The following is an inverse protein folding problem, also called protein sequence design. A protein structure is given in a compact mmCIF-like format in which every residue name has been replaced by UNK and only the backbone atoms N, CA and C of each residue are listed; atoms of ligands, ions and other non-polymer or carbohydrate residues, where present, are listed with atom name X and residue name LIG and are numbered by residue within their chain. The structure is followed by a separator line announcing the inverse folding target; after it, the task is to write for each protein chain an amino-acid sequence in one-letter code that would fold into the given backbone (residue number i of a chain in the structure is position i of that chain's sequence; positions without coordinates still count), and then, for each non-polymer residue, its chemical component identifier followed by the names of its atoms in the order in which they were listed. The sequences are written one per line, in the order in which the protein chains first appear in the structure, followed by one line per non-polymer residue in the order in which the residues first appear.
data_IF_544088906162
#
_entry.id   IF_544088906162
#
_cell.length_a   1.000
_cell.length_b   1.000
_cell.length_c   1.000
_cell.angle_alpha   90.00
_cell.angle_beta   90.00
_cell.angle_gamma   90.00
#
_symmetry.space_group_name_H-M   'P 1'
#
loop_
_entity.id
_entity.type
_entity.pdbx_description
1 polymer ?
#
# COMPACT_ATOMS: atom_id res chain seq x y z
N UNK A 1 21.32 -11.13 5.02
CA UNK A 1 21.40 -11.77 3.95
C UNK A 1 19.82 -11.72 3.04
N UNK A 2 18.62 -12.45 3.97
CA UNK A 2 17.43 -12.63 3.77
C UNK A 2 16.94 -11.66 2.87
N UNK A 3 16.84 -10.49 3.65
CA UNK A 3 16.00 -9.05 2.99
C UNK A 3 16.55 -8.74 1.87
N UNK A 4 17.89 -9.17 1.61
CA UNK A 4 18.20 -8.74 0.16
C UNK A 4 17.92 -10.05 -0.42
N UNK A 5 17.39 -11.40 -0.56
CA UNK A 5 17.18 -11.97 -1.26
C UNK A 5 15.53 -11.87 -1.33
N UNK A 6 14.31 -10.87 -0.67
CA UNK A 6 13.22 -10.70 -0.71
C UNK A 6 13.16 -9.44 -1.38
N UNK A 7 14.01 -8.43 -1.17
CA UNK A 7 14.37 -7.61 -2.75
C UNK A 7 14.12 -7.87 -3.89
N UNK A 8 15.37 -8.81 -3.94
CA UNK A 8 15.85 -9.06 -5.19
C UNK A 8 14.59 -10.33 -6.14
N UNK A 9 13.94 -11.16 -5.07
CA UNK A 9 12.91 -11.67 -5.30
C UNK A 9 11.82 -11.26 -5.53
N UNK A 10 11.62 -10.52 -5.19
CA UNK A 10 10.19 -9.43 -5.45
C UNK A 10 10.59 -8.60 -7.01
N UNK A 11 11.58 -7.77 -7.46
CA UNK A 11 11.67 -7.64 -8.68
C UNK A 11 12.37 -8.55 -9.88
N UNK A 12 12.60 -9.99 -9.71
CA UNK A 12 12.28 -10.85 -10.44
C UNK A 12 10.63 -11.16 -10.64
N UNK A 13 10.09 -11.52 -9.56
CA UNK A 13 8.58 -11.86 -9.91
C UNK A 13 8.06 -11.36 -10.53
N UNK A 14 7.59 -9.74 -10.57
CA UNK A 14 6.72 -8.70 -11.17
C UNK A 14 7.37 -8.95 -12.51
N UNK A 15 6.45 -9.38 -13.32
CA UNK A 15 6.38 -9.34 -14.90
C UNK A 15 6.69 -8.20 -15.65
N UNK A 16 7.62 -8.55 -16.65
CA UNK A 16 8.26 -6.93 -17.34
C UNK A 16 6.89 -6.27 -18.21
N UNK A 17 5.91 -6.59 -17.82
CA UNK A 17 5.09 -5.87 -18.56
C UNK A 17 4.58 -5.21 -17.85
N UNK A 18 3.97 -5.75 -16.22
CA UNK A 18 4.14 -4.56 -15.02
C UNK A 18 5.02 -3.39 -15.07
N UNK A 19 6.39 -3.92 -15.47
CA UNK A 19 7.05 -2.54 -15.07
C UNK A 19 6.90 -1.19 -16.54
N UNK A 20 6.38 -1.71 -17.24
CA UNK A 20 6.17 -0.85 -18.73
C UNK A 20 4.72 -0.37 -17.95
N UNK A 21 4.21 -0.57 -17.47
CA UNK A 21 2.87 0.52 -17.00
C UNK A 21 3.14 1.58 -16.14
N UNK A 22 1.90 2.72 -16.82
CA UNK A 22 2.45 3.96 -16.57
C UNK A 22 0.89 4.26 -15.95
N UNK A 23 0.81 5.51 -14.52
CA UNK A 23 -0.20 5.53 -14.16
C UNK A 23 -1.38 6.69 -15.68
N UNK A 24 -2.42 6.27 -15.95
CA UNK A 24 -3.10 6.93 -16.85
C UNK A 24 -4.07 7.85 -16.29
N UNK A 25 -4.12 8.28 -15.19
CA UNK A 25 -5.40 8.93 -14.09
C UNK A 25 -4.00 10.29 -13.71
N UNK A 26 -4.50 11.30 -13.78
CA UNK A 26 -4.31 12.48 -13.15
C UNK A 26 -3.85 12.60 -11.97
N UNK A 27 -3.07 13.29 -11.46
CA UNK A 27 -2.65 12.70 -9.69
C UNK A 27 -3.24 14.68 -9.50
N UNK A 28 -4.04 14.63 -8.33
CA UNK A 28 -5.08 15.88 -8.44
C UNK A 28 -5.24 16.20 -6.28
N UNK A 29 -5.15 16.96 -6.37
CA UNK A 29 -5.04 17.10 -4.79
C UNK A 29 -6.01 16.01 -3.93
N UNK A 30 -7.65 15.72 -4.70
CA UNK A 30 -8.42 15.44 -4.24
C UNK A 30 -8.28 13.29 -4.46
N UNK A 31 -7.13 13.41 -5.83
CA UNK A 31 -6.98 11.80 -5.66
C UNK A 31 -5.75 11.54 -4.61
N UNK A 32 -5.10 12.54 -4.11
CA UNK A 32 -4.30 12.35 -3.16
C UNK A 32 -4.82 12.76 -1.89
N UNK A 33 -5.87 13.17 -1.16
CA UNK A 33 -6.59 12.57 -0.21
C UNK A 33 -6.96 11.50 -0.40
N UNK A 34 -8.32 10.87 -1.43
CA UNK A 34 -8.38 9.57 -1.46
C UNK A 34 -7.65 8.87 -0.96
N UNK A 35 -6.31 8.81 -1.44
CA UNK A 35 -5.58 7.70 -1.59
C UNK A 35 -4.65 7.70 -0.37
N UNK A 36 -4.76 8.71 0.61
CA UNK A 36 -4.11 8.91 2.25
C UNK A 36 -4.93 8.09 3.29
N UNK A 37 -6.69 8.31 2.77
CA UNK A 37 -7.73 7.77 3.31
C UNK A 37 -7.77 6.00 3.48
N UNK A 38 -7.06 5.56 1.43
CA UNK A 38 -6.93 3.95 1.11
C UNK A 38 -5.79 3.73 2.05
N UNK A 39 -4.48 4.37 2.35
CA UNK A 39 -3.36 4.31 2.59
C UNK A 39 -3.70 3.73 4.42
N UNK A 40 -4.51 4.75 4.93
CA UNK A 40 -4.61 4.76 6.50
C UNK A 40 -5.45 3.29 7.10
N UNK A 41 -6.53 2.76 6.25
CA UNK A 41 -7.11 1.87 6.45
C UNK A 41 -6.98 0.76 5.69
N UNK A 42 -5.75 0.15 4.38
CA UNK A 42 -5.55 -0.55 4.35
C UNK A 42 -3.86 -1.05 4.23
N UNK A 43 -3.12 -0.12 4.25
CA UNK A 43 -1.66 0.09 4.28
C UNK A 43 -0.90 0.49 5.46
N UNK A 44 -1.39 1.11 6.40
CA UNK A 44 -0.33 2.05 7.42
C UNK A 44 -0.44 0.75 8.77
N UNK A 45 -1.22 0.08 9.36
CA UNK A 45 -1.07 -1.33 9.95
C UNK A 45 0.02 -1.81 9.77
N UNK A 46 0.85 -1.99 8.87
CA UNK A 46 1.80 -2.91 8.59
C UNK A 46 3.15 -1.59 8.19
N UNK A 47 2.90 -0.67 7.25
CA UNK A 47 3.73 0.57 6.88
C UNK A 47 3.76 1.66 7.40
N UNK A 48 3.20 1.75 8.26
CA UNK A 48 3.01 2.98 9.51
C UNK A 48 2.38 3.80 8.79
N UNK A 49 1.96 4.89 9.30
CA UNK A 49 1.29 6.38 8.55
C UNK A 49 2.14 6.97 7.75
N UNK A 50 3.27 6.99 8.38
CA UNK A 50 4.56 8.20 7.40
C UNK A 50 5.04 7.00 6.83
N UNK A 51 4.95 5.58 6.34
CA UNK A 51 5.22 5.02 5.32
C UNK A 51 6.69 4.25 6.05
N UNK A 52 7.16 4.21 7.32
CA UNK A 52 8.15 4.10 7.99
C UNK A 52 8.38 2.79 8.11
N UNK A 53 7.29 2.13 7.95
CA UNK A 53 7.64 0.34 8.77
C UNK A 53 7.28 0.24 9.88
N UNK A 54 7.41 1.30 10.87
CA UNK A 54 7.53 0.93 12.10
C UNK A 54 6.84 0.20 12.89
N UNK A 55 5.94 -0.19 12.00
CA UNK A 55 4.36 -0.98 13.32
C UNK A 55 5.15 -2.48 14.10
N UNK A 56 4.26 -2.32 14.98
CA UNK A 56 4.73 -4.00 15.99
C UNK A 56 4.40 -5.02 14.36
N UNK A 57 3.39 -5.21 13.86
CA UNK A 57 2.50 -5.88 12.78
C UNK A 57 3.93 -5.61 11.43
N UNK A 58 4.22 -5.22 10.75
CA UNK A 58 5.33 -4.54 10.32
C UNK A 58 6.43 -5.24 10.36
N UNK A 59 6.90 -5.28 11.50
CA UNK A 59 8.44 -5.52 11.72
C UNK A 59 8.27 -7.03 12.31
N UNK A 60 7.08 -8.05 12.66
CA UNK A 60 7.08 -8.90 12.52
C UNK A 60 6.71 -10.00 11.95
N UNK A 61 6.22 -9.03 10.57
CA UNK A 61 6.11 -10.12 9.14
C UNK A 61 7.65 -10.52 9.08
N UNK A 62 7.24 -11.45 8.15
CA UNK A 62 8.14 -12.46 7.05
C UNK A 62 8.19 -12.36 5.86
N UNK A 63 9.20 -11.67 4.76
CA UNK A 63 10.05 -10.66 5.00
C UNK A 63 8.83 -9.25 6.30
N UNK A 64 9.91 -8.29 6.92
CA UNK A 64 9.47 -7.36 7.48
C UNK A 64 8.80 -6.40 6.55
N UNK A 65 7.88 -5.33 6.67
CA UNK A 65 7.23 -4.34 6.16
C UNK A 65 8.56 -3.35 5.85
N UNK A 66 8.75 -3.02 4.56
CA UNK A 66 9.80 -2.54 4.28
C UNK A 66 9.34 -0.60 4.48
N UNK A 67 10.25 -0.07 4.60
CA UNK A 67 10.49 1.42 4.44
C UNK A 67 9.78 1.59 3.11
N UNK A 68 9.21 2.43 3.05
CA UNK A 68 8.31 2.55 1.82
C UNK A 68 9.17 3.75 1.48
N UNK A 69 9.55 4.63 2.19
CA UNK A 69 10.42 5.79 1.84
C UNK A 69 11.97 5.92 1.22
N UNK A 70 12.36 4.60 1.76
CA UNK A 70 13.90 4.09 1.26
C UNK A 70 13.66 3.96 -0.35
N UNK A 71 15.24 4.57 -0.54
CA UNK A 71 16.10 4.66 -2.29
C UNK A 71 15.21 3.96 -2.93
N UNK A 72 15.46 1.90 -1.90
CA UNK A 72 15.38 1.13 -3.29
C UNK A 72 13.84 0.53 -3.39
N UNK A 73 12.63 1.58 -2.65
CA UNK A 73 11.25 1.21 -2.82
C UNK A 73 11.17 2.53 -3.63
N UNK A 74 11.84 3.37 -3.26
CA UNK A 74 11.15 4.62 -5.13
C UNK A 74 11.89 4.78 -5.85
N UNK A 75 12.92 3.48 -5.95
CA UNK A 75 13.73 3.73 -7.57
C UNK A 75 12.78 2.46 -8.63
N UNK A 76 11.68 1.75 -7.79
CA UNK A 76 10.71 0.74 -8.25
C UNK A 76 10.21 1.85 -9.79
N UNK A 77 9.65 1.01 -10.45
CA UNK A 77 8.77 1.28 -11.60
C UNK A 77 7.66 1.73 -10.85
N UNK A 78 6.67 2.71 -11.59
CA UNK A 78 5.21 3.11 -11.17
C UNK A 78 4.01 1.53 -11.27
N UNK A 79 4.56 1.27 -12.06
CA UNK A 79 3.99 -0.13 -12.46
C UNK A 79 4.95 -1.45 -11.67
N UNK A 80 5.40 -1.60 -11.22
CA UNK A 80 6.12 -2.54 -10.49
C UNK A 80 4.99 -2.09 -9.40
N UNK A 81 4.79 -0.99 -8.46
CA UNK A 81 4.55 -1.25 -6.93
C UNK A 81 2.85 -0.95 -7.52
N UNK A 82 2.40 -1.02 -8.64
CA UNK A 82 1.03 -1.11 -9.05
C UNK A 82 0.82 -2.31 -8.84
N UNK A 83 1.34 -3.26 -9.78
CA UNK A 83 1.51 -5.05 -9.77
C UNK A 83 1.77 -5.62 -8.72
N UNK A 84 2.63 -4.98 -7.12
CA UNK A 84 2.34 -5.08 -6.20
C UNK A 84 1.32 -5.10 -5.36
N UNK A 85 0.67 -4.00 -5.53
CA UNK A 85 -1.06 -3.96 -4.67
C UNK A 85 -1.67 -4.30 -4.90
N UNK A 86 -1.87 -4.82 -6.48
CA UNK A 86 -3.02 -5.80 -7.06
C UNK A 86 -2.49 -7.13 -6.66
N UNK A 87 -1.62 -7.50 -7.12
CA UNK A 87 -1.39 -8.71 -6.44
C UNK A 87 -1.20 -9.41 -5.19
N UNK A 88 -0.19 -8.33 -4.41
CA UNK A 88 0.12 -8.60 -2.99
C UNK A 88 1.26 -9.30 -3.73
N UNK A 89 2.09 -10.18 -2.22
CA UNK A 89 3.62 -10.73 -3.09
C UNK A 89 3.55 -11.98 -1.97
N UNK A 90 3.73 -13.08 -2.37
CA UNK A 90 3.05 -14.16 -2.30
C UNK A 90 4.49 -14.62 -1.69
N UNK A 91 4.04 -15.76 -0.70
CA UNK A 91 5.06 -16.29 0.70
C UNK A 91 5.26 -15.12 1.57
N UNK A 92 4.56 -13.87 1.90
CA UNK A 92 4.99 -12.68 2.86
C UNK A 92 3.51 -12.38 3.45
N UNK A 93 3.60 -11.36 4.32
CA UNK A 93 2.41 -11.15 4.69
C UNK A 93 1.54 -9.67 4.07
N UNK A 94 2.33 -9.24 2.80
CA UNK A 94 1.60 -8.36 2.13
C UNK A 94 0.87 -8.98 1.02
N UNK A 95 -0.66 -8.60 1.80
CA UNK A 95 -2.01 -9.22 1.01
C UNK A 95 -2.31 -8.74 -0.52
N UNK A 96 -2.95 -8.78 -1.60
CA UNK A 96 -3.61 -8.75 -2.80
C UNK A 96 -4.81 -7.54 -2.56
N UNK A 97 -4.89 -6.63 -2.97
CA UNK A 97 -5.81 -5.34 -3.20
C UNK A 97 -6.47 -5.23 -4.68
N UNK A 98 -6.01 -6.24 -5.81
CA UNK A 98 -6.96 -6.05 -7.02
C UNK A 98 -8.26 -6.64 -7.04
N UNK A 99 -8.81 -6.77 -5.72
CA UNK A 99 -10.42 -6.83 -5.57
C UNK A 99 -11.18 -6.19 -4.47
N UNK A 100 -10.17 -5.48 -3.88
CA UNK A 100 -11.12 -4.18 -3.02
C UNK A 100 -10.39 -2.91 -3.44
N UNK A 101 -9.74 -2.51 -4.21
CA UNK A 101 -9.24 -1.63 -4.62
C UNK A 101 -9.56 -1.31 -6.31
N UNK A 102 -10.17 -0.31 -7.18
CA UNK A 102 -10.28 0.05 -8.48
C UNK A 102 -8.68 -0.09 -8.92
N UNK A 103 -8.62 -0.17 -9.93
CA UNK A 103 -7.40 -0.04 -10.81
C UNK A 103 -7.00 1.67 -10.77
N UNK A 104 -7.90 2.39 -10.63
CA UNK A 104 -7.60 4.11 -10.45
C UNK A 104 -7.17 4.34 -9.23
N UNK A 105 -7.79 3.46 -7.63
CA UNK A 105 -7.38 3.88 -6.39
C UNK A 105 -6.32 3.24 -6.61
N UNK A 106 -5.78 2.22 -6.92
CA UNK A 106 -4.39 1.24 -6.96
C UNK A 106 -3.56 2.44 -7.66
N UNK A 107 -3.46 3.48 -8.45
CA UNK A 107 -2.23 4.32 -8.73
C UNK A 107 -2.60 5.01 -8.30
N UNK A 108 -3.59 5.89 -7.70
CA UNK A 108 -3.80 7.05 -6.41
C UNK A 108 -2.25 6.30 -5.27
N UNK A 109 -2.72 5.11 -4.77
CA UNK A 109 -1.92 4.66 -3.71
C UNK A 109 -0.75 4.75 -4.35
N UNK A 110 -0.22 4.31 -5.35
CA UNK A 110 0.90 4.40 -6.27
C UNK A 110 1.71 6.07 -6.43
N UNK A 111 0.62 6.56 -6.38
CA UNK A 111 1.08 8.38 -6.51
C UNK A 111 0.99 8.47 -4.86
N UNK A 112 0.63 8.59 -3.99
CA UNK A 112 0.64 8.55 -2.72
C UNK A 112 2.06 7.83 -2.14
N UNK A 113 2.62 6.95 -2.36
CA UNK A 113 3.66 6.22 -2.15
C UNK A 113 4.97 6.92 -2.65
N UNK A 114 5.32 7.98 -3.79
CA UNK A 114 5.65 8.58 -4.18
C UNK A 114 5.89 10.04 -3.54
N UNK A 115 4.90 10.57 -2.78
CA UNK A 115 5.00 11.38 -1.37
C UNK A 115 5.59 11.33 -0.53
N UNK A 116 5.62 9.63 0.35
CA UNK A 116 5.95 9.56 1.46
C UNK A 116 7.06 10.19 2.16
N UNK A 117 8.15 10.28 1.09
CA UNK A 117 9.63 10.62 1.20
C UNK A 117 9.91 12.26 1.80
N UNK A 118 8.27 12.70 1.52
CA UNK A 118 8.17 14.70 1.42
C UNK A 118 6.98 14.86 1.97
N UNK A 119 6.42 13.69 3.00
CA UNK A 119 5.18 13.50 3.30
C UNK A 119 5.34 15.29 4.40
N UNK A 120 4.50 16.25 4.30
CA UNK A 120 4.21 17.29 5.58
C UNK A 120 3.83 16.97 6.86
N UNK A 121 4.44 17.52 8.13
CA UNK A 121 3.77 17.19 9.62
C UNK A 121 2.35 17.56 9.20
N UNK A 122 2.10 18.65 8.65
CA UNK A 122 -0.02 19.08 8.45
C UNK A 122 -0.61 17.76 7.73
N UNK A 123 0.30 17.05 6.98
CA UNK A 123 -0.75 15.45 6.26
C UNK A 123 -0.85 14.69 7.62
N UNK A 124 0.65 14.30 7.77
CA UNK A 124 0.53 13.40 8.85
C UNK A 124 -0.03 13.47 10.05
N UNK A 125 -0.44 14.57 10.24
CA UNK A 125 -1.46 14.84 11.13
C UNK A 125 -3.14 14.52 11.02
N UNK A 126 -3.25 15.10 9.64
CA UNK A 126 -4.57 14.87 8.89
C UNK A 126 -4.79 13.40 9.05
N UNK A 127 -3.36 12.27 8.51
CA UNK A 127 -3.66 10.99 9.01
C UNK A 127 -3.65 10.33 10.02
N UNK A 128 -3.10 11.00 11.19
CA UNK A 128 -2.89 10.64 12.20
C UNK A 128 -4.99 10.58 12.86
N UNK A 129 -5.75 11.92 12.58
CA UNK A 129 -7.01 12.47 13.12
C UNK A 129 -7.91 11.15 12.05
N UNK A 130 -7.41 10.85 10.82
CA UNK A 130 -8.44 9.50 9.91
C UNK A 130 -8.01 8.28 10.43
N UNK A 131 -6.94 8.20 10.83
CA UNK A 131 -7.11 6.93 11.84
C UNK A 131 -7.39 6.52 13.47
N UNK A 132 -7.46 7.81 13.74
CA UNK A 132 -8.14 7.82 15.49
C UNK A 132 -9.83 7.48 15.00
N UNK A 133 -10.18 8.91 13.74
CA UNK A 133 -12.21 8.49 13.42
C UNK A 133 -12.61 6.94 12.93
N UNK A 134 -11.32 6.42 12.31
CA UNK A 134 -11.62 4.87 11.68
C UNK A 134 -11.56 4.03 13.29
N UNK A 135 -11.09 4.00 14.42
CA UNK A 135 -11.06 3.33 15.56
C UNK A 135 -11.98 3.58 16.06
N UNK A 136 -12.27 4.81 16.22
CA UNK A 136 -13.61 5.11 17.07
C UNK A 136 -14.79 4.87 16.06
N UNK A 137 -15.32 4.36 15.17
CA UNK A 137 -16.34 3.80 14.47
C UNK A 137 -16.52 2.84 14.43
N UNK A 138 -15.52 1.73 15.50
CA UNK A 138 -15.81 0.35 15.71
C UNK A 138 -16.25 -0.68 14.34
N UNK A 139 -15.89 -1.97 14.34
CA UNK A 139 -16.11 -2.84 13.30
C UNK A 139 -17.40 -2.71 12.39
N UNK A 140 -17.29 -2.10 11.26
CA UNK A 140 -18.07 -2.28 10.16
C UNK A 140 -18.26 -3.89 9.75
N UNK A 141 -18.33 -5.24 10.51
CA UNK A 141 -18.56 -5.62 10.01
C UNK A 141 -20.29 -6.32 9.54
N UNK A 142 -20.25 -5.83 8.06
CA UNK A 142 -21.67 -6.38 7.79
C UNK A 142 -21.54 -5.69 5.94
N UNK A 143 -21.70 -6.25 5.31
CA UNK A 143 -22.58 -7.92 4.53
C UNK A 143 -21.99 -8.07 3.42
N UNK A 144 -22.04 -9.51 3.08
CA UNK A 144 -21.94 -10.26 1.97
C UNK A 144 -21.51 -11.82 1.85
N UNK A 145 -22.58 -12.69 2.99
CA UNK A 145 -22.87 -14.04 2.51
C UNK A 145 -23.87 -14.07 1.84
N UNK A 146 -23.30 -14.43 0.77
CA UNK A 146 -24.09 -14.91 -0.54
C UNK A 146 -23.76 -16.60 -0.07
N UNK A 147 -24.30 -17.30 0.00
CA UNK A 147 -24.27 -18.51 0.09
C UNK A 147 -24.46 -19.44 -1.57
N UNK A 148 -23.96 -20.22 -1.76
CA UNK A 148 -23.74 -21.06 -2.66
C UNK A 148 -23.62 -22.68 -2.77
N UNK A 149 -24.90 -23.01 -2.42
CA UNK A 149 -25.47 -24.09 -2.24
C UNK A 149 -24.78 -24.93 -3.66
N UNK A 150 -24.21 -25.79 -3.77
CA UNK A 150 -24.22 -27.37 -4.75
C UNK A 150 -23.52 -28.15 -4.19
#
# INVERSE_FOLDING_TARGET
MEEFFARHARRIATPSDAKQLRNPYPVTPESLVAAREHWVVGCASCHALDGGGNTVLGRNLYPPAPDMRAAYVQTLADGELYYIITNGVRFTGMPAWGGEHTPEETWQLVSFIRRLPTLSPEELKQMEKLAAAGSAAGPVHEAGSKAHRH
#
